data_IF_993837442746
#
_entry.id   IF_993837442746
#
_cell.length_a   1.000
_cell.length_b   1.000
_cell.length_c   1.000
_cell.angle_alpha   90.00
_cell.angle_beta   90.00
_cell.angle_gamma   90.00
#
_symmetry.space_group_name_H-M   'P 1'
#
loop_
_entity.id
_entity.type
_entity.pdbx_description
1 polymer ?
#
# COMPACT_ATOMS: atom_id res chain seq x y z
N UNK A 1 23.92 21.95 -46.60
CA UNK A 1 22.84 21.61 -46.39
C UNK A 1 22.04 20.47 -45.51
N UNK A 2 22.74 20.80 -43.78
CA UNK A 2 22.78 20.35 -43.00
C UNK A 2 20.89 19.32 -42.38
N UNK A 3 20.45 19.54 -43.22
CA UNK A 3 19.38 19.22 -42.79
C UNK A 3 18.36 17.83 -42.79
N UNK A 4 19.60 16.68 -42.93
CA UNK A 4 19.12 15.25 -43.10
C UNK A 4 20.27 14.61 -41.71
N UNK A 5 20.69 16.06 -40.43
CA UNK A 5 21.13 15.31 -39.25
C UNK A 5 19.87 14.57 -38.62
N UNK A 6 19.99 13.34 -38.50
CA UNK A 6 19.58 12.54 -37.13
C UNK A 6 18.29 13.03 -37.07
N UNK A 7 17.26 12.43 -37.34
CA UNK A 7 15.93 11.85 -37.02
C UNK A 7 16.49 10.33 -36.04
N UNK A 8 17.42 10.32 -35.05
CA UNK A 8 17.62 9.49 -34.52
C UNK A 8 18.10 9.99 -33.05
N UNK A 9 17.52 10.66 -32.55
CA UNK A 9 17.34 10.48 -31.10
C UNK A 9 15.73 10.12 -30.66
N UNK A 10 15.45 8.87 -31.27
CA UNK A 10 15.35 7.53 -30.74
C UNK A 10 15.26 7.08 -29.36
N UNK A 11 14.91 7.23 -28.59
CA UNK A 11 14.49 6.14 -27.45
C UNK A 11 16.10 5.42 -27.03
N UNK A 12 16.15 6.46 -26.03
CA UNK A 12 17.17 5.80 -24.89
C UNK A 12 15.68 5.97 -23.62
N UNK A 13 15.02 5.26 -23.48
CA UNK A 13 13.89 5.26 -22.63
C UNK A 13 14.31 4.08 -21.93
N UNK A 14 15.19 4.35 -21.47
CA UNK A 14 15.98 3.12 -20.39
C UNK A 14 14.87 2.71 -19.17
N UNK A 15 14.80 1.30 -19.22
CA UNK A 15 13.68 0.90 -19.00
C UNK A 15 14.26 1.12 -17.25
N UNK A 16 13.30 1.67 -16.78
CA UNK A 16 13.39 2.60 -15.03
C UNK A 16 13.13 0.97 -14.65
N UNK A 17 13.73 0.21 -14.35
CA UNK A 17 13.98 -1.08 -13.71
C UNK A 17 12.84 -0.90 -12.06
N UNK A 18 11.15 -1.81 -12.81
CA UNK A 18 10.51 -2.03 -11.50
C UNK A 18 10.91 -2.56 -10.79
N UNK A 19 11.64 -1.19 -9.86
CA UNK A 19 12.38 -1.90 -8.55
C UNK A 19 11.42 -2.63 -7.53
N UNK A 20 10.87 -4.02 -7.29
CA UNK A 20 9.69 -4.36 -6.77
C UNK A 20 10.17 -4.08 -5.25
N UNK A 21 9.46 -2.86 -4.67
CA UNK A 21 9.55 -2.34 -3.40
C UNK A 21 9.50 -3.63 -2.32
N UNK A 22 9.92 -3.64 -1.55
CA UNK A 22 10.29 -4.96 -0.46
C UNK A 22 8.23 -5.07 -0.42
N UNK A 23 7.79 -6.19 -0.04
CA UNK A 23 6.19 -6.76 0.21
C UNK A 23 6.46 -6.16 1.68
N UNK A 24 5.25 -5.40 1.96
CA UNK A 24 5.00 -4.50 3.28
C UNK A 24 5.41 -5.54 4.45
N UNK A 25 5.89 -5.46 5.56
CA UNK A 25 6.04 -6.85 6.72
C UNK A 25 4.30 -6.91 7.02
N UNK A 26 4.07 -7.89 7.24
CA UNK A 26 2.73 -7.98 8.29
C UNK A 26 2.10 -7.20 9.13
N UNK A 27 0.88 -6.31 9.08
CA UNK A 27 0.74 -5.33 10.32
C UNK A 27 -0.50 -6.48 10.82
N UNK A 28 0.08 -6.58 12.38
CA UNK A 28 -1.08 -7.03 13.11
C UNK A 28 -1.75 -6.06 14.21
N UNK A 29 -3.28 -6.28 14.10
CA UNK A 29 -3.92 -5.37 14.91
C UNK A 29 -4.58 -5.97 15.98
N UNK A 30 -4.74 -5.59 17.18
CA UNK A 30 -5.78 -6.49 18.56
C UNK A 30 -7.13 -5.67 18.19
N UNK A 31 -7.87 -6.21 18.05
CA UNK A 31 -9.51 -5.47 18.23
C UNK A 31 -10.30 -5.63 19.69
N UNK A 32 -10.44 -5.05 20.52
CA UNK A 32 -10.44 -4.97 22.13
C UNK A 32 -12.34 -5.28 22.29
N UNK A 33 -12.59 -6.23 22.12
CA UNK A 33 -14.04 -6.51 22.32
C UNK A 33 -14.89 -6.65 23.42
N UNK A 34 -16.01 -6.50 23.94
CA UNK A 34 -16.47 -7.05 25.07
C UNK A 34 -16.35 -8.41 25.55
N UNK A 35 -16.48 -9.36 24.42
CA UNK A 35 -15.96 -10.88 24.23
C UNK A 35 -14.68 -11.28 24.38
N UNK A 36 -13.75 -10.09 24.20
CA UNK A 36 -12.38 -10.44 24.32
C UNK A 36 -11.74 -9.42 23.45
N UNK A 37 -10.53 -9.62 23.12
CA UNK A 37 -9.33 -9.74 22.08
C UNK A 37 -9.71 -10.39 20.77
N UNK A 38 -9.40 -9.80 19.95
CA UNK A 38 -9.22 -10.58 18.10
C UNK A 38 -7.87 -9.85 17.71
N UNK A 39 -6.71 -10.87 17.73
CA UNK A 39 -5.80 -10.31 16.78
C UNK A 39 -5.90 -10.59 15.18
N UNK A 40 -5.96 -9.43 14.39
CA UNK A 40 -6.18 -9.77 13.12
C UNK A 40 -4.32 -9.31 12.81
N UNK A 41 -3.94 -10.32 11.69
CA UNK A 41 -2.87 -10.13 10.49
C UNK A 41 -3.68 -9.39 9.14
N UNK A 42 -3.03 -8.44 8.87
CA UNK A 42 -3.30 -7.33 7.46
C UNK A 42 -2.52 -7.73 6.57
N UNK A 43 -2.99 -8.56 5.32
CA UNK A 43 -2.42 -8.61 4.13
C UNK A 43 -2.11 -7.19 3.64
N UNK A 44 -1.38 -6.95 4.22
CA UNK A 44 -0.63 -5.72 3.18
C UNK A 44 -0.27 -5.61 1.65
N UNK A 45 0.15 -7.09 1.33
CA UNK A 45 0.63 -7.05 0.21
C UNK A 45 -0.50 -7.79 -0.91
N UNK A 46 -1.61 -8.25 -0.72
CA UNK A 46 -2.41 -7.87 -1.36
C UNK A 46 -3.96 -7.26 -1.48
N UNK A 47 -3.71 -6.45 -0.46
CA UNK A 47 -4.97 -5.55 -0.06
C UNK A 47 -4.18 -3.90 0.51
N UNK A 48 -3.18 -3.34 -0.18
CA UNK A 48 -2.39 -2.35 0.43
C UNK A 48 -3.44 -0.99 0.66
N UNK A 49 -4.27 -0.90 -0.33
CA UNK A 49 -5.44 0.40 -0.18
C UNK A 49 -5.98 -0.06 1.32
N UNK A 50 -6.69 -1.14 1.18
CA UNK A 50 -7.56 -1.21 2.31
C UNK A 50 -7.02 -2.01 3.91
N UNK A 51 -5.76 -1.98 3.92
CA UNK A 51 -4.86 -2.14 4.76
C UNK A 51 -4.77 -0.27 5.28
N UNK A 52 -4.01 0.44 4.47
CA UNK A 52 -3.71 1.95 4.86
C UNK A 52 -5.39 2.54 5.41
N UNK A 53 -6.43 1.96 4.30
CA UNK A 53 -7.71 2.94 5.31
C UNK A 53 -7.91 2.50 6.14
N UNK A 54 -7.77 0.76 6.69
CA UNK A 54 -8.09 0.55 8.14
C UNK A 54 -7.48 1.07 9.00
N UNK A 55 -6.15 1.13 8.93
CA UNK A 55 -4.75 1.93 9.85
C UNK A 55 -5.32 3.33 9.80
N UNK A 56 -5.33 4.01 9.33
CA UNK A 56 -6.15 5.66 8.94
C UNK A 56 -7.22 5.65 10.00
N UNK A 57 -8.04 4.97 10.13
CA UNK A 57 -9.43 4.43 11.22
C UNK A 57 -8.82 4.70 12.66
N UNK A 58 -8.17 3.42 12.90
CA UNK A 58 -6.99 3.28 13.67
C UNK A 58 -6.60 4.31 14.52
N UNK A 59 -5.36 5.11 13.92
CA UNK A 59 -4.92 6.23 14.15
C UNK A 59 -6.01 7.20 14.50
N UNK A 60 -6.87 7.38 13.84
CA UNK A 60 -8.01 8.49 14.03
C UNK A 60 -8.96 7.91 15.01
N UNK A 61 -8.98 6.79 16.00
CA UNK A 61 -9.87 6.16 17.20
C UNK A 61 -10.46 6.29 16.93
N UNK A 62 -11.22 5.67 15.28
CA UNK A 62 -12.99 6.07 14.54
C UNK A 62 -13.01 4.88 15.10
N UNK A 63 -12.76 3.35 15.40
CA UNK A 63 -13.33 2.10 15.85
C UNK A 63 -13.47 2.21 17.34
N UNK A 64 -13.24 3.48 18.04
CA UNK A 64 -13.46 3.35 19.83
C UNK A 64 -14.67 3.26 20.00
N UNK A 65 -15.48 2.50 20.62
CA UNK A 65 -16.42 2.51 21.46
C UNK A 65 -17.92 1.91 20.62
N UNK A 66 -17.43 1.94 19.18
CA UNK A 66 -18.03 0.89 18.40
C UNK A 66 -19.00 -0.32 18.75
N UNK A 67 -19.98 -0.82 18.64
CA UNK A 67 -20.07 -2.12 18.71
C UNK A 67 -20.58 -2.66 17.04
N UNK A 68 -19.92 -3.98 17.23
CA UNK A 68 -20.32 -5.12 15.94
C UNK A 68 -21.94 -5.15 15.94
N UNK A 69 -22.51 -5.04 14.91
CA UNK A 69 -23.57 -5.10 14.58
C UNK A 69 -24.13 -6.37 13.49
#
# INVERSE_FOLDING_TARGET
>A
MIRRLLALIAFVAAPVAAQQAPAPAPVRVTIVTAEGPIVAELDAAHAPRSTANFLRYVDAKRYDGITFY
#
